data_IF_029332669410
#
_entry.id   IF_029332669410
#
_cell.length_a   1.000
_cell.length_b   1.000
_cell.length_c   1.000
_cell.angle_alpha   90.00
_cell.angle_beta   90.00
_cell.angle_gamma   90.00
#
_symmetry.space_group_name_H-M   'P 1'
#
loop_
_entity.id
_entity.type
_entity.pdbx_description
1 polymer ?
#
# COMPACT_ATOMS: atom_id res chain seq x y z
N UNK A 1 30.77 -18.85 48.13
CA UNK A 1 29.83 -19.80 46.14
C UNK A 1 29.84 -18.36 45.15
N UNK A 2 31.36 -18.00 44.44
CA UNK A 2 30.93 -17.19 43.75
C UNK A 2 29.99 -17.56 42.14
N UNK A 3 28.70 -17.01 41.86
CA UNK A 3 28.39 -17.51 40.46
C UNK A 3 28.80 -16.22 39.96
N UNK A 4 29.28 -16.11 38.48
CA UNK A 4 29.82 -15.39 37.49
C UNK A 4 28.95 -14.41 36.94
N UNK A 5 29.12 -13.27 36.78
CA UNK A 5 28.02 -11.88 36.46
C UNK A 5 28.62 -12.16 34.68
N UNK A 6 28.88 -12.78 34.34
CA UNK A 6 29.23 -12.97 32.73
C UNK A 6 28.40 -12.96 31.77
N UNK A 7 26.69 -12.70 31.75
CA UNK A 7 25.88 -12.66 31.56
C UNK A 7 25.37 -11.03 31.57
N UNK A 8 25.80 -10.30 32.00
CA UNK A 8 25.38 -8.64 32.10
C UNK A 8 26.28 -7.95 31.53
N UNK A 9 27.29 -8.53 30.76
CA UNK A 9 27.42 -7.13 29.47
C UNK A 9 26.71 -7.06 28.70
N UNK A 10 26.02 -8.07 27.99
CA UNK A 10 24.92 -8.34 27.34
C UNK A 10 23.84 -6.93 26.66
N UNK A 11 23.35 -6.59 28.36
CA UNK A 11 22.83 -5.96 28.70
C UNK A 11 23.26 -4.28 28.45
N UNK A 12 24.51 -4.00 28.62
CA UNK A 12 25.42 -2.83 28.74
C UNK A 12 25.82 -2.28 26.95
N UNK A 13 25.73 -3.83 26.03
CA UNK A 13 26.29 -3.32 24.67
C UNK A 13 24.67 -2.97 23.80
N UNK A 14 23.68 -3.17 24.03
CA UNK A 14 22.63 -2.83 23.78
C UNK A 14 22.55 -1.39 23.28
N UNK A 15 22.62 -0.83 22.69
CA UNK A 15 22.87 0.88 23.14
C UNK A 15 21.47 1.22 21.73
N UNK A 16 20.82 0.39 21.89
CA UNK A 16 19.51 0.76 21.19
C UNK A 16 18.55 0.97 21.81
N UNK A 17 18.86 2.09 22.61
CA UNK A 17 17.58 3.29 23.33
C UNK A 17 16.20 2.76 23.05
N UNK A 18 14.75 2.81 23.22
CA UNK A 18 13.89 2.23 22.88
C UNK A 18 13.52 3.61 22.28
N UNK A 19 13.97 4.71 21.96
CA UNK A 19 13.67 5.56 21.06
C UNK A 19 14.52 6.01 19.60
N UNK A 20 15.42 4.64 19.56
CA UNK A 20 16.38 4.35 18.23
C UNK A 20 14.99 3.32 17.83
N UNK A 21 14.49 2.65 18.26
CA UNK A 21 13.78 1.55 17.88
C UNK A 21 12.30 2.06 17.09
N UNK A 22 12.04 3.70 17.37
CA UNK A 22 10.65 4.58 17.12
C UNK A 22 11.33 5.54 15.75
N UNK A 23 12.62 5.44 15.95
CA UNK A 23 13.53 6.11 14.60
C UNK A 23 13.62 5.04 12.95
N UNK A 24 13.84 3.80 13.78
CA UNK A 24 14.47 2.48 12.42
C UNK A 24 13.16 2.57 11.52
N UNK A 25 11.70 2.78 12.59
CA UNK A 25 10.58 2.54 12.02
C UNK A 25 10.16 3.75 10.52
N UNK A 26 10.68 4.85 11.19
CA UNK A 26 10.50 5.97 10.68
C UNK A 26 11.17 5.95 8.98
N UNK A 27 12.12 4.65 8.67
CA UNK A 27 13.31 5.00 7.91
C UNK A 27 12.63 3.93 6.76
N UNK A 28 11.52 3.55 6.53
CA UNK A 28 11.22 2.40 5.47
C UNK A 28 9.65 2.99 4.63
N UNK A 29 9.22 4.25 4.79
CA UNK A 29 8.41 4.69 3.91
C UNK A 29 9.22 5.68 2.28
N UNK A 30 8.59 4.95 1.25
CA UNK A 30 9.43 5.53 0.16
C UNK A 30 8.65 7.15 0.36
N UNK A 31 9.70 8.11 0.87
CA UNK A 31 9.84 9.38 0.38
C UNK A 31 9.59 9.73 -0.72
N UNK A 32 8.11 9.81 -1.61
CA UNK A 32 7.89 9.87 -2.76
C UNK A 32 8.05 11.04 -3.36
N UNK A 33 9.08 11.59 -4.02
CA UNK A 33 9.14 12.80 -4.40
C UNK A 33 8.38 13.46 -5.39
N UNK A 34 7.44 14.36 -5.58
CA UNK A 34 6.16 14.93 -6.08
C UNK A 34 6.37 14.75 -7.46
N UNK A 35 8.16 14.86 -8.13
CA UNK A 35 8.18 14.57 -9.87
C UNK A 35 7.79 13.45 -9.88
N UNK A 36 8.34 12.05 -8.67
CA UNK A 36 8.20 10.48 -8.98
C UNK A 36 6.83 10.26 -9.08
N UNK A 37 5.82 10.80 -8.08
CA UNK A 37 4.59 10.73 -8.39
C UNK A 37 4.14 11.01 -9.66
N UNK A 38 3.99 12.08 -10.62
CA UNK A 38 3.63 12.61 -11.91
C UNK A 38 4.16 11.72 -12.92
N UNK A 39 5.64 11.24 -12.65
CA UNK A 39 6.12 9.98 -13.66
C UNK A 39 5.20 8.53 -13.57
N UNK A 40 4.80 8.31 -12.14
CA UNK A 40 4.41 6.99 -11.64
C UNK A 40 2.59 7.15 -12.40
N UNK A 41 2.42 8.40 -12.21
CA UNK A 41 0.91 8.87 -12.55
C UNK A 41 0.52 8.59 -13.79
N UNK A 42 1.51 9.36 -15.21
CA UNK A 42 1.48 8.84 -16.39
C UNK A 42 2.25 7.74 -16.76
N UNK A 43 2.69 7.22 -16.09
CA UNK A 43 3.40 6.03 -16.75
C UNK A 43 2.07 4.71 -16.64
N UNK A 44 1.31 5.35 -15.08
CA UNK A 44 -0.18 4.27 -15.37
C UNK A 44 -1.15 4.77 -16.14
N UNK A 45 -1.33 5.91 -16.53
CA UNK A 45 -1.78 6.49 -17.54
C UNK A 45 -2.14 5.83 -18.49
N UNK A 46 -0.28 5.55 -19.29
CA UNK A 46 -0.04 4.74 -20.82
C UNK A 46 -0.60 3.20 -20.65
N UNK A 47 -0.48 2.49 -19.36
CA UNK A 47 -1.06 1.37 -19.37
C UNK A 47 -2.55 1.55 -19.32
N UNK A 48 -3.18 2.20 -19.24
CA UNK A 48 -5.18 2.39 -19.00
C UNK A 48 -5.70 2.16 -20.32
N UNK A 49 -6.26 1.52 -20.93
CA UNK A 49 -6.51 1.22 -22.33
C UNK A 49 -7.50 3.13 -22.98
N UNK A 50 -7.89 2.89 -21.86
CA UNK A 50 -8.55 4.63 -22.04
C UNK A 50 -8.14 5.77 -21.60
N UNK A 51 -6.75 5.66 -21.48
CA UNK A 51 -5.27 7.23 -21.25
C UNK A 51 -5.97 8.03 -20.08
N UNK A 52 -6.73 7.58 -19.35
CA UNK A 52 -7.41 8.16 -18.04
C UNK A 52 -7.02 7.78 -16.89
N UNK A 53 -7.86 8.15 -15.66
CA UNK A 53 -8.47 7.40 -14.21
C UNK A 53 -9.81 7.61 -14.55
N UNK A 54 -10.02 6.56 -13.65
CA UNK A 54 -11.54 6.38 -13.24
C UNK A 54 -12.17 7.21 -12.47
N UNK A 55 -13.62 7.79 -12.83
CA UNK A 55 -14.37 8.62 -11.58
C UNK A 55 -15.47 7.68 -11.46
N UNK A 56 -15.95 6.34 -12.33
CA UNK A 56 -16.56 5.75 -12.27
C UNK A 56 -17.05 5.10 -11.80
N UNK A 57 -16.02 4.63 -10.77
CA UNK A 57 -16.23 3.58 -9.50
C UNK A 57 -17.31 3.44 -8.37
N UNK A 58 -17.77 4.80 -7.95
CA UNK A 58 -18.78 5.07 -7.46
C UNK A 58 -20.19 4.86 -8.12
N UNK A 59 -19.77 4.61 -9.76
CA UNK A 59 -21.28 4.56 -10.43
C UNK A 59 -21.59 3.38 -10.63
N UNK A 60 -20.13 2.02 -10.88
CA UNK A 60 -19.89 0.98 -10.45
C UNK A 60 -20.56 0.42 -9.26
N UNK A 61 -20.02 1.32 -7.96
CA UNK A 61 -20.35 0.61 -6.84
C UNK A 61 -22.42 0.84 -6.26
N UNK A 62 -22.62 2.02 -7.12
CA UNK A 62 -24.03 2.25 -6.73
C UNK A 62 -24.84 1.63 -7.88
N UNK A 63 -24.61 0.70 -8.98
CA UNK A 63 -25.27 -0.41 -10.00
C UNK A 63 -25.23 -1.64 -9.12
N UNK A 64 -24.28 -2.11 -8.63
CA UNK A 64 -23.68 -2.98 -7.57
C UNK A 64 -24.97 -3.15 -6.32
N UNK A 65 -25.43 -2.11 -5.88
CA UNK A 65 -26.45 -2.13 -4.91
C UNK A 65 -27.78 -1.46 -5.03
N UNK A 66 -28.17 -0.89 -6.23
CA UNK A 66 -29.21 -1.36 -6.67
C UNK A 66 -30.04 -2.64 -7.47
N UNK A 67 -31.02 -2.41 -7.27
CA UNK A 67 -32.48 -3.52 -7.80
C UNK A 67 -31.85 -3.80 -9.35
N UNK A 68 -31.18 -2.75 -10.33
CA UNK A 68 -30.73 -2.84 -11.33
C UNK A 68 -29.50 -4.34 -11.58
N UNK A 69 -28.91 -4.83 -10.32
CA UNK A 69 -28.44 -5.29 -10.26
C UNK A 69 -28.78 -6.76 -9.55
N UNK A 70 -30.26 -6.72 -9.15
CA UNK A 70 -30.85 -8.15 -8.80
C UNK A 70 -30.47 -9.34 -8.43
N UNK A 71 -30.01 -9.94 -10.14
CA UNK A 71 -29.45 -11.29 -10.51
C UNK A 71 -27.95 -10.93 -10.59
N UNK A 72 -27.08 -10.38 -10.57
CA UNK A 72 -25.61 -10.28 -10.03
C UNK A 72 -25.05 -10.55 -9.31
N UNK A 73 -24.72 -11.80 -8.84
CA UNK A 73 -24.48 -12.50 -7.76
C UNK A 73 -23.23 -13.37 -8.05
N UNK A 74 -22.31 -13.64 -6.86
CA UNK A 74 -21.00 -14.25 -6.76
C UNK A 74 -19.78 -14.01 -8.03
N UNK A 75 -19.93 -12.46 -8.93
CA UNK A 75 -19.27 -12.21 -10.07
C UNK A 75 -18.69 -10.93 -9.69
N UNK A 76 -17.46 -10.90 -10.04
CA UNK A 76 -16.54 -9.75 -10.18
C UNK A 76 -16.61 -8.80 -10.92
N UNK A 77 -17.09 -7.18 -10.79
CA UNK A 77 -17.27 -6.34 -11.51
C UNK A 77 -16.13 -5.64 -11.38
N UNK A 78 -15.15 -5.68 -12.42
CA UNK A 78 -13.75 -5.31 -13.53
C UNK A 78 -14.13 -3.70 -13.68
N UNK A 79 -13.43 -2.74 -13.13
CA UNK A 79 -13.96 -1.46 -13.11
C UNK A 79 -12.07 -0.48 -13.36
N UNK A 80 -11.32 -0.78 -14.30
CA UNK A 80 -9.85 -0.86 -14.28
C UNK A 80 -9.62 0.37 -15.52
N UNK A 81 -10.47 0.70 -16.25
CA UNK A 81 -9.81 1.24 -17.58
C UNK A 81 -9.57 0.61 -18.43
N UNK A 82 -9.33 -0.96 -18.57
CA UNK A 82 -8.83 -1.90 -19.70
C UNK A 82 -7.29 -2.34 -19.15
N UNK A 83 -7.36 -2.12 -17.97
CA UNK A 83 -5.35 -2.52 -17.86
C UNK A 83 -5.73 -4.14 -17.54
N UNK A 84 -6.45 -5.05 -17.11
CA UNK A 84 -6.20 -6.44 -17.07
C UNK A 84 -6.40 -6.99 -18.73
N UNK A 85 -7.13 -6.03 -19.43
CA UNK A 85 -7.54 -6.77 -20.71
C UNK A 85 -6.92 -6.95 -21.95
N UNK A 86 -5.75 -6.22 -21.66
CA UNK A 86 -4.17 -5.97 -22.26
C UNK A 86 -3.29 -6.79 -22.86
#
# INVERSE_FOLDING_TARGET
MKKSWKSLDFLKNSSSSPRALIESEKHQHPNIHVAQVQEVAEATRQRIALKRFGQEIAKAALFLASDDSSYVAGEELVVDGGIAQT
#
